data_IF_253043244386
#
_entry.id   IF_253043244386
#
_cell.length_a   1.000
_cell.length_b   1.000
_cell.length_c   1.000
_cell.angle_alpha   90.00
_cell.angle_beta   90.00
_cell.angle_gamma   90.00
#
_symmetry.space_group_name_H-M   'P 1'
#
loop_
_entity.id
_entity.type
_entity.pdbx_description
1 polymer ?
#
# COMPACT_ATOMS: atom_id res chain seq x y z
N UNK A 1 78.14 -41.98 20.92
CA UNK A 1 77.97 -40.82 19.46
C UNK A 1 76.75 -41.46 19.70
N UNK A 2 75.52 -40.59 19.96
CA UNK A 2 74.10 -40.61 20.05
C UNK A 2 73.58 -40.07 19.26
N UNK A 3 73.01 -40.58 17.90
CA UNK A 3 71.89 -40.06 17.13
C UNK A 3 70.69 -40.02 17.45
N UNK A 4 70.04 -38.58 18.20
CA UNK A 4 68.72 -38.19 18.03
C UNK A 4 67.85 -38.03 17.39
N UNK A 5 66.40 -39.60 17.44
CA UNK A 5 65.77 -39.50 16.73
C UNK A 5 64.57 -38.47 16.74
N UNK A 6 64.51 -37.31 15.57
CA UNK A 6 63.22 -36.44 15.79
C UNK A 6 61.87 -37.05 15.45
N UNK A 7 61.32 -37.28 16.34
CA UNK A 7 59.71 -37.05 15.99
C UNK A 7 59.31 -36.62 15.66
N UNK A 8 58.33 -36.42 14.31
CA UNK A 8 56.98 -35.20 13.63
C UNK A 8 55.98 -36.42 13.81
N UNK A 9 55.33 -35.53 14.90
CA UNK A 9 53.92 -36.06 15.40
C UNK A 9 53.50 -34.83 13.93
N UNK A 10 52.19 -35.21 13.33
CA UNK A 10 51.41 -34.86 12.06
C UNK A 10 50.77 -34.75 12.48
N UNK A 11 50.22 -33.14 12.44
CA UNK A 11 49.17 -32.48 12.71
C UNK A 11 47.96 -32.84 12.21
N UNK A 12 46.99 -33.97 12.42
CA UNK A 12 45.72 -34.27 11.35
C UNK A 12 44.93 -32.85 11.10
N UNK A 13 44.87 -32.36 10.72
CA UNK A 13 43.74 -31.32 10.14
C UNK A 13 42.61 -32.04 10.04
N UNK A 14 41.87 -31.73 11.69
CA UNK A 14 40.58 -32.03 11.61
C UNK A 14 39.37 -31.55 10.11
N UNK A 15 38.68 -32.20 9.28
CA UNK A 15 37.95 -31.66 8.45
C UNK A 15 37.07 -30.52 8.73
N UNK A 16 37.07 -29.59 8.55
CA UNK A 16 35.99 -28.85 8.35
C UNK A 16 34.53 -28.50 7.36
N UNK A 17 34.35 -30.36 7.44
CA UNK A 17 33.29 -30.30 6.47
C UNK A 17 31.95 -30.52 7.04
N UNK A 18 31.21 -30.33 8.44
CA UNK A 18 30.22 -30.75 9.31
C UNK A 18 29.08 -29.36 9.19
N UNK A 19 30.11 -28.24 9.19
CA UNK A 19 29.32 -27.07 9.49
C UNK A 19 28.29 -26.37 8.02
N UNK A 20 28.70 -26.72 7.33
CA UNK A 20 28.24 -26.54 6.02
C UNK A 20 26.74 -27.32 5.76
N UNK A 21 27.13 -28.21 5.90
CA UNK A 21 25.93 -29.43 5.59
C UNK A 21 24.50 -28.73 6.49
N UNK A 22 24.90 -28.56 7.93
CA UNK A 22 23.30 -28.19 8.30
C UNK A 22 23.46 -26.72 8.31
N UNK A 23 24.14 -25.75 8.19
CA UNK A 23 23.38 -24.80 7.47
C UNK A 23 22.44 -24.37 6.17
N UNK A 24 22.83 -25.69 5.57
CA UNK A 24 22.07 -25.57 4.40
C UNK A 24 20.59 -26.30 4.78
N UNK A 25 20.86 -27.03 5.00
CA UNK A 25 19.50 -27.83 5.60
C UNK A 25 18.95 -26.74 6.35
N UNK A 26 19.15 -26.00 7.47
CA UNK A 26 18.24 -25.01 7.73
C UNK A 26 17.70 -23.93 7.49
N UNK A 27 18.32 -23.69 6.41
CA UNK A 27 18.42 -22.20 4.96
C UNK A 27 17.09 -23.05 4.69
N UNK A 28 16.93 -24.56 3.46
CA UNK A 28 16.08 -24.93 3.24
C UNK A 28 14.50 -25.20 4.37
N UNK A 29 14.97 -25.96 5.12
CA UNK A 29 13.66 -25.80 6.48
C UNK A 29 13.07 -24.47 6.41
N UNK A 30 13.77 -23.41 7.17
CA UNK A 30 13.85 -22.46 6.88
C UNK A 30 12.86 -21.70 5.80
N UNK A 31 13.01 -21.98 4.59
CA UNK A 31 12.75 -21.33 3.24
C UNK A 31 10.61 -22.16 3.34
N UNK A 32 10.94 -23.54 3.15
CA UNK A 32 9.82 -24.25 3.56
C UNK A 32 8.79 -24.32 4.48
N UNK A 33 9.36 -23.29 5.53
CA UNK A 33 8.38 -23.07 6.72
C UNK A 33 7.57 -22.18 6.38
N UNK A 34 8.16 -21.29 5.82
CA UNK A 34 7.58 -19.52 4.86
C UNK A 34 7.07 -20.00 4.06
N UNK A 35 7.26 -20.97 3.23
CA UNK A 35 6.36 -21.01 2.40
C UNK A 35 4.38 -21.61 2.70
N UNK A 36 4.76 -22.44 3.75
CA UNK A 36 3.47 -22.77 4.34
C UNK A 36 3.05 -21.92 4.91
N UNK A 37 3.94 -20.88 6.09
CA UNK A 37 3.05 -20.08 6.67
C UNK A 37 2.56 -18.91 5.62
N UNK A 38 2.53 -18.67 4.24
CA UNK A 38 2.30 -17.71 3.45
C UNK A 38 1.08 -17.98 2.71
N UNK A 39 0.89 -19.35 2.25
CA UNK A 39 0.22 -20.40 2.12
C UNK A 39 -1.00 -20.41 2.82
N UNK A 40 -1.07 -20.31 4.09
CA UNK A 40 -1.87 -20.32 5.78
C UNK A 40 -2.76 -19.14 5.62
N UNK A 41 -1.40 -18.22 5.32
CA UNK A 41 -1.72 -16.60 5.82
C UNK A 41 -2.43 -16.19 4.13
N UNK A 42 -2.69 -16.48 3.27
CA UNK A 42 -3.30 -16.57 2.41
C UNK A 42 -4.47 -16.98 1.94
N UNK A 43 -4.56 -17.79 2.88
CA UNK A 43 -5.99 -19.18 2.49
C UNK A 43 -6.98 -18.21 3.80
N UNK A 44 -6.33 -17.40 5.04
CA UNK A 44 -7.07 -16.82 6.04
C UNK A 44 -7.34 -15.59 5.61
N UNK A 45 -6.37 -15.22 4.65
CA UNK A 45 -7.15 -13.57 3.62
C UNK A 45 -7.81 -13.93 2.62
N UNK A 46 -8.10 -14.79 1.91
CA UNK A 46 -9.22 -15.06 0.80
C UNK A 46 -10.87 -15.50 1.97
N UNK A 47 -10.73 -16.18 3.12
CA UNK A 47 -11.86 -16.07 3.80
C UNK A 47 -12.00 -15.13 4.45
N UNK A 48 -11.39 -14.04 4.92
CA UNK A 48 -11.73 -12.82 5.61
C UNK A 48 -12.46 -11.72 4.59
N UNK A 49 -11.90 -12.23 3.00
CA UNK A 49 -12.26 -11.23 1.76
C UNK A 49 -13.68 -11.91 1.70
N UNK A 50 -13.89 -13.22 1.59
CA UNK A 50 -14.98 -13.71 1.07
C UNK A 50 -15.93 -13.54 1.82
N UNK A 51 -16.13 -13.22 3.73
CA UNK A 51 -16.49 -13.36 4.58
C UNK A 51 -17.12 -11.69 4.80
N UNK A 52 -16.16 -10.66 4.23
CA UNK A 52 -16.47 -9.14 4.33
C UNK A 52 -17.18 -8.66 2.62
N UNK A 53 -17.68 -9.63 1.71
CA UNK A 53 -18.48 -9.23 1.06
C UNK A 53 -19.90 -10.22 1.46
N UNK A 54 -19.80 -11.02 2.43
CA UNK A 54 -20.98 -11.67 2.68
C UNK A 54 -21.27 -13.05 2.48
N UNK A 55 -20.33 -13.61 2.01
CA UNK A 55 -20.04 -15.46 1.60
C UNK A 55 -19.84 -16.36 2.31
N UNK A 56 -19.51 -15.69 3.77
CA UNK A 56 -18.64 -16.30 4.47
C UNK A 56 -19.97 -17.65 5.46
N UNK A 57 -21.17 -17.45 5.28
CA UNK A 57 -22.20 -17.88 6.21
C UNK A 57 -22.57 -17.55 7.38
N UNK A 58 -22.72 -18.30 8.60
CA UNK A 58 -22.78 -17.59 9.66
C UNK A 58 -21.46 -17.41 10.66
N UNK A 59 -20.64 -18.14 10.52
CA UNK A 59 -18.93 -17.95 10.92
C UNK A 59 -18.50 -17.05 10.41
N UNK A 60 -18.47 -16.56 8.87
CA UNK A 60 -18.08 -15.36 8.35
C UNK A 60 -18.73 -14.29 8.84
N UNK A 61 -19.81 -14.15 8.95
CA UNK A 61 -20.58 -12.95 9.19
C UNK A 61 -20.20 -12.46 10.41
N UNK A 62 -19.93 -13.24 11.43
CA UNK A 62 -19.25 -12.59 12.66
C UNK A 62 -17.58 -12.46 13.01
N UNK A 63 -16.71 -13.15 11.59
CA UNK A 63 -16.04 -12.71 11.54
C UNK A 63 -15.91 -11.21 11.05
N UNK A 64 -16.51 -11.29 9.58
CA UNK A 64 -17.06 -9.78 9.18
C UNK A 64 -17.16 -8.76 9.90
N UNK A 65 -18.71 -8.89 10.94
CA UNK A 65 -18.39 -7.40 11.82
C UNK A 65 -18.07 -7.53 13.13
N UNK A 66 -17.23 -8.81 13.28
CA UNK A 66 -15.63 -8.13 14.38
C UNK A 66 -14.55 -7.53 13.47
N UNK A 67 -14.13 -7.74 12.34
CA UNK A 67 -13.11 -7.20 11.56
C UNK A 67 -13.75 -5.73 11.40
N UNK A 68 -15.04 -5.49 11.07
CA UNK A 68 -15.31 -4.39 10.61
C UNK A 68 -15.49 -3.09 11.73
N UNK A 69 -16.19 -3.90 13.01
CA UNK A 69 -16.19 -3.17 14.45
C UNK A 69 -14.45 -2.77 14.96
N UNK A 70 -13.58 -3.59 14.60
CA UNK A 70 -12.49 -3.50 15.10
C UNK A 70 -11.45 -2.14 14.13
N UNK A 71 -12.11 -2.16 12.96
CA UNK A 71 -11.12 -1.60 11.33
C UNK A 71 -12.37 -0.61 10.70
N UNK A 72 -13.47 -0.86 10.87
CA UNK A 72 -14.05 -0.10 10.03
C UNK A 72 -14.64 -0.51 8.48
N UNK A 73 -14.29 0.35 7.68
CA UNK A 73 -14.00 0.60 6.45
C UNK A 73 -12.84 -0.04 5.72
N UNK A 74 -11.69 0.11 6.47
CA UNK A 74 -10.59 -0.53 6.26
C UNK A 74 -10.75 -2.23 6.65
N UNK A 75 -11.71 -2.80 6.89
CA UNK A 75 -11.57 -4.03 6.62
C UNK A 75 -11.79 -5.23 5.67
N UNK A 76 -12.03 -3.68 4.91
CA UNK A 76 -11.94 -4.37 3.16
C UNK A 76 -10.68 -4.75 2.86
N UNK A 77 -9.60 -3.66 3.34
CA UNK A 77 -8.24 -3.91 3.06
C UNK A 77 -7.24 -4.26 3.82
N UNK A 78 -7.77 -5.02 4.74
CA UNK A 78 -6.90 -6.06 5.90
C UNK A 78 -6.41 -7.13 5.13
N UNK A 79 -7.15 -7.89 4.89
CA UNK A 79 -6.47 -9.29 4.10
C UNK A 79 -5.61 -8.96 3.71
N UNK A 80 -5.64 -8.12 2.30
CA UNK A 80 -4.72 -7.72 1.14
C UNK A 80 -3.05 -7.25 2.44
N UNK A 81 -3.33 -6.06 3.02
CA UNK A 81 -2.27 -5.85 4.18
C UNK A 81 -2.14 -6.53 4.81
N UNK A 82 -2.65 -7.51 5.02
CA UNK A 82 -2.00 -8.90 5.75
C UNK A 82 -1.50 -9.70 4.89
N UNK A 83 -1.45 -9.94 3.86
CA UNK A 83 -1.15 -11.42 3.05
C UNK A 83 0.55 -9.88 2.19
N UNK A 84 0.48 -9.04 1.93
CA UNK A 84 1.58 -8.03 1.47
C UNK A 84 2.41 -7.99 2.64
N UNK A 85 2.29 -7.25 3.88
CA UNK A 85 2.91 -6.94 4.97
C UNK A 85 3.26 -8.89 5.63
N UNK A 86 2.88 -9.76 5.45
CA UNK A 86 3.08 -11.33 5.54
C UNK A 86 4.60 -11.37 4.89
N UNK A 87 4.14 -11.16 3.52
CA UNK A 87 5.06 -11.86 2.32
C UNK A 87 6.59 -11.22 2.40
N UNK A 88 6.08 -9.65 2.48
CA UNK A 88 7.46 -8.87 2.83
C UNK A 88 8.18 -9.35 4.42
N UNK A 89 7.54 -9.26 5.38
CA UNK A 89 8.11 -9.85 6.78
C UNK A 89 9.04 -11.19 6.37
N UNK A 90 8.06 -12.30 5.77
CA UNK A 90 8.84 -13.78 5.63
C UNK A 90 10.05 -13.22 4.58
N UNK A 91 10.25 -12.84 4.01
CA UNK A 91 11.09 -11.93 2.66
C UNK A 91 12.38 -11.80 3.13
N UNK A 92 12.10 -10.67 4.29
CA UNK A 92 13.14 -9.65 4.53
C UNK A 92 13.43 -9.93 6.08
N UNK A 93 13.66 -11.34 6.71
CA UNK A 93 13.26 -11.38 8.13
C UNK A 93 14.54 -11.13 9.16
N UNK A 94 15.94 -10.65 8.53
CA UNK A 94 17.10 -10.60 8.97
C UNK A 94 17.26 -8.89 8.70
N UNK A 95 16.14 -8.05 8.23
CA UNK A 95 16.30 -6.61 7.48
C UNK A 95 15.84 -5.77 8.83
N UNK A 96 17.30 -5.28 9.47
CA UNK A 96 16.23 -4.38 10.67
C UNK A 96 15.22 -2.64 9.81
N UNK A 97 16.07 -2.71 8.45
CA UNK A 97 15.30 -1.50 7.69
C UNK A 97 14.18 -2.11 7.61
N UNK A 98 13.93 -3.63 6.69
CA UNK A 98 12.51 -3.91 6.61
C UNK A 98 11.38 -3.90 7.84
N UNK A 99 11.89 -4.57 9.14
CA UNK A 99 11.05 -4.04 9.77
C UNK A 99 10.54 -2.89 10.27
N UNK A 100 11.45 -1.64 10.04
CA UNK A 100 10.75 -0.54 10.40
C UNK A 100 9.78 0.09 9.20
N UNK A 101 9.98 -0.72 8.09
CA UNK A 101 9.01 -0.41 6.74
C UNK A 101 7.33 -0.86 7.21
N UNK A 102 7.54 -2.08 7.72
CA UNK A 102 6.19 -2.98 7.97
C UNK A 102 5.78 -2.12 9.31
N UNK A 103 6.81 -1.54 10.42
CA UNK A 103 5.72 -1.34 11.67
C UNK A 103 5.50 0.44 10.78
N UNK A 104 6.28 0.90 10.25
CA UNK A 104 5.65 2.38 9.60
C UNK A 104 4.10 1.84 8.53
N UNK A 105 4.26 0.94 8.06
CA UNK A 105 2.92 0.32 7.34
C UNK A 105 2.01 0.26 8.34
N UNK A 106 2.00 -0.49 9.55
CA UNK A 106 0.47 -0.74 10.04
C UNK A 106 0.08 0.08 11.25
N UNK A 107 1.04 1.44 11.32
CA UNK A 107 0.71 2.39 11.94
C UNK A 107 0.44 3.17 10.67
N UNK A 108 0.79 3.28 9.23
CA UNK A 108 -0.03 3.96 8.73
C UNK A 108 -1.42 3.68 8.20
N UNK A 109 -2.06 1.69 8.31
CA UNK A 109 -3.22 1.30 8.42
C UNK A 109 -3.82 1.72 9.16
N UNK A 110 -3.46 2.13 10.78
CA UNK A 110 -4.15 2.78 11.70
C UNK A 110 -4.54 3.85 11.72
N UNK A 111 -3.15 4.95 11.01
CA UNK A 111 -3.50 5.90 10.66
C UNK A 111 -4.96 6.49 9.97
N UNK A 112 -4.60 5.68 9.10
CA UNK A 112 -5.92 5.49 8.28
C UNK A 112 -7.33 5.44 8.33
N UNK A 113 -7.32 4.41 9.55
CA UNK A 113 -9.08 4.08 10.01
C UNK A 113 -8.64 5.18 11.35
N UNK A 114 -8.07 6.03 12.03
CA UNK A 114 -8.44 7.37 12.44
C UNK A 114 -8.72 8.45 11.08
N UNK A 115 -8.31 8.28 10.69
CA UNK A 115 -9.15 9.55 9.20
C UNK A 115 -9.95 9.11 8.35
N UNK A 116 -10.64 7.92 8.44
CA UNK A 116 -11.37 7.51 7.75
C UNK A 116 -12.55 7.74 8.69
N UNK A 117 -12.26 7.50 10.26
CA UNK A 117 -13.63 7.77 11.03
C UNK A 117 -13.77 9.57 11.07
N UNK A 118 -12.87 10.42 11.63
CA UNK A 118 -13.17 11.83 11.03
C UNK A 118 -13.50 11.86 9.89
N UNK A 119 -13.29 11.06 8.63
CA UNK A 119 -14.23 11.56 7.57
C UNK A 119 -15.58 11.04 6.87
N UNK A 120 -15.73 10.36 8.24
CA UNK A 120 -17.08 9.52 7.79
C UNK A 120 -18.31 10.18 8.77
N UNK A 121 -17.95 9.55 10.04
CA UNK A 121 -18.85 9.82 11.39
C UNK A 121 -18.34 11.21 11.63
N UNK A 122 -17.23 11.43 11.93
CA UNK A 122 -16.58 13.02 12.65
C UNK A 122 -16.44 12.49 14.33
N UNK A 123 -16.22 13.07 14.78
CA UNK A 123 -16.11 13.29 16.53
C UNK A 123 -17.43 13.27 16.95
N UNK A 124 -17.59 12.23 18.04
CA UNK A 124 -19.12 12.18 18.59
C UNK A 124 -18.78 12.26 20.34
N UNK A 125 -18.84 13.77 20.38
CA UNK A 125 -18.29 14.39 22.08
C UNK A 125 -18.88 13.09 23.30
N UNK A 126 -20.17 12.66 23.09
CA UNK A 126 -20.29 11.92 24.33
C UNK A 126 -20.05 9.96 24.34
N UNK A 127 -20.22 9.92 23.05
CA UNK A 127 -20.55 8.56 22.79
C UNK A 127 -19.05 7.64 23.60
N UNK A 128 -19.65 6.38 23.93
CA UNK A 128 -18.32 5.58 24.78
C UNK A 128 -17.56 4.83 23.43
N UNK A 129 -16.70 4.66 23.62
CA UNK A 129 -15.59 3.51 22.36
C UNK A 129 -16.52 2.65 21.64
N UNK A 130 -17.30 1.80 22.61
CA UNK A 130 -18.00 0.58 21.98
C UNK A 130 -18.65 1.01 20.90
N UNK A 131 -19.38 1.88 21.29
CA UNK A 131 -20.66 2.61 20.09
C UNK A 131 -19.84 2.36 18.61
N UNK A 132 -18.33 2.81 18.98
CA UNK A 132 -17.93 3.31 17.27
C UNK A 132 -17.60 1.61 17.24
N UNK A 133 -17.27 1.01 17.57
CA UNK A 133 -17.51 -0.53 17.43
C UNK A 133 -18.63 -0.89 17.03
N UNK A 134 -19.81 -1.09 17.69
CA UNK A 134 -21.61 -1.80 17.54
C UNK A 134 -21.82 -1.10 15.71
N UNK A 135 -21.31 0.29 16.16
CA UNK A 135 -21.76 1.60 14.49
C UNK A 135 -21.21 0.88 13.25
N UNK A 136 -19.37 0.51 13.54
CA UNK A 136 -18.83 0.50 12.53
C UNK A 136 -19.27 -1.34 11.84
N UNK A 137 -19.69 -1.88 12.90
CA UNK A 137 -19.42 -3.44 12.94
C UNK A 137 -21.21 -3.59 12.00
N UNK A 138 -22.39 -2.96 12.43
CA UNK A 138 -23.39 -2.99 11.69
C UNK A 138 -23.66 -2.47 10.32
N UNK A 139 -23.31 -0.84 10.34
CA UNK A 139 -23.12 -0.34 9.41
C UNK A 139 -21.98 0.10 8.16
N UNK A 140 -21.16 -1.10 8.55
CA UNK A 140 -20.07 -1.05 7.74
C UNK A 140 -19.09 0.09 7.43
N UNK A 141 -19.25 0.95 8.14
CA UNK A 141 -18.74 2.26 8.21
C UNK A 141 -17.17 2.71 8.83
N UNK A 142 -17.17 4.02 8.96
CA UNK A 142 -16.53 4.51 9.74
C UNK A 142 -14.96 4.03 9.97
N UNK A 143 -14.29 4.67 10.71
CA UNK A 143 -12.82 3.72 11.12
C UNK A 143 -12.81 2.71 12.25
N UNK A 144 -13.87 1.87 12.65
CA UNK A 144 -14.19 1.04 13.72
C UNK A 144 -13.95 2.13 15.42
N UNK A 145 -13.27 0.30 16.34
CA UNK A 145 -12.53 0.80 17.19
C UNK A 145 -11.90 1.74 17.44
N UNK A 146 -10.81 0.91 16.35
CA UNK A 146 -9.52 1.78 16.30
C UNK A 146 -9.50 2.88 16.04
N UNK A 147 -10.51 3.07 14.79
CA UNK A 147 -10.73 4.35 14.35
C UNK A 147 -11.13 6.00 15.06
N UNK A 148 -12.23 5.62 16.23
CA UNK A 148 -12.81 5.89 16.69
C UNK A 148 -11.95 6.34 18.21
N UNK A 149 -11.12 5.52 18.41
CA UNK A 149 -9.80 5.74 20.06
C UNK A 149 -8.68 6.81 19.38
N UNK A 150 -8.28 6.56 18.02
CA UNK A 150 -7.42 7.40 17.40
C UNK A 150 -8.55 8.80 17.87
N UNK A 151 -9.53 8.59 16.90
CA UNK A 151 -10.25 10.58 16.92
C UNK A 151 -10.72 10.99 18.00
N UNK A 152 -10.99 10.35 19.42
CA UNK A 152 -11.19 10.53 20.14
C UNK A 152 -9.56 10.82 21.17
N UNK A 153 -8.67 10.43 21.23
CA UNK A 153 -7.52 10.72 21.78
C UNK A 153 -7.06 12.32 20.95
N UNK A 154 -6.83 12.05 19.35
CA UNK A 154 -6.30 13.50 18.68
C UNK A 154 -7.40 14.68 18.61
N UNK A 155 -8.89 14.50 19.08
CA UNK A 155 -9.51 15.34 19.02
C UNK A 155 -9.69 16.33 20.66
N UNK A 156 -9.56 15.29 21.76
CA UNK A 156 -9.61 15.56 22.70
C UNK A 156 -8.33 16.80 23.34
N UNK A 157 -6.94 16.18 22.43
CA UNK A 157 -5.51 16.46 22.51
C UNK A 157 -5.83 18.39 21.82
N UNK A 158 -6.24 17.81 20.38
CA UNK A 158 -5.97 19.22 19.27
C UNK A 158 -7.14 19.98 18.56
N UNK A 159 -8.24 19.58 18.95
CA UNK A 159 -9.75 19.34 18.61
C UNK A 159 -9.51 19.21 16.76
N UNK A 160 -11.02 19.46 16.53
CA UNK A 160 -11.05 18.40 15.47
C UNK A 160 -10.65 18.43 14.49
N UNK A 161 -10.00 20.15 14.23
CA UNK A 161 -9.32 20.77 12.86
C UNK A 161 -7.73 20.11 13.32
N UNK A 162 -6.95 20.77 14.66
CA UNK A 162 -5.63 19.53 14.87
C UNK A 162 -5.72 18.00 15.00
N UNK A 163 -7.03 17.28 15.14
CA UNK A 163 -6.66 15.75 14.59
C UNK A 163 -6.74 15.34 13.11
N UNK A 164 -7.40 16.38 12.26
CA UNK A 164 -7.14 15.88 10.77
C UNK A 164 -5.74 16.63 10.59
N UNK A 165 -4.88 17.56 10.81
CA UNK A 165 -3.48 17.69 10.74
C UNK A 165 -2.90 17.24 11.40
N UNK A 166 -2.84 16.03 12.52
CA UNK A 166 -1.82 16.07 13.20
C UNK A 166 -1.97 13.77 12.11
N UNK A 167 -3.14 13.48 11.84
CA UNK A 167 -3.46 12.42 11.27
C UNK A 167 -2.69 12.20 10.11
N UNK A 168 -2.69 13.61 9.07
CA UNK A 168 -2.02 13.69 7.58
C UNK A 168 -0.41 14.03 7.95
N UNK A 169 -0.37 14.94 8.97
CA UNK A 169 1.41 14.74 8.94
C UNK A 169 1.75 13.48 9.38
N UNK A 170 1.40 12.39 10.29
CA UNK A 170 1.59 11.21 10.75
C UNK A 170 1.84 10.35 9.35
N UNK A 171 0.82 10.49 8.84
CA UNK A 171 0.21 9.50 7.47
C UNK A 171 1.79 10.02 6.22
N UNK A 172 2.02 11.43 6.48
CA UNK A 172 2.91 11.20 5.54
C UNK A 172 4.12 10.86 6.05
N UNK A 173 4.37 10.96 7.47
CA UNK A 173 5.20 10.85 7.76
C UNK A 173 6.17 9.14 7.69
N UNK A 174 4.81 8.60 7.90
CA UNK A 174 4.61 6.89 8.07
C UNK A 174 5.17 6.51 6.03
N UNK A 175 4.13 7.32 5.41
CA UNK A 175 4.51 7.20 3.86
C UNK A 175 6.63 7.31 3.53
N UNK A 176 7.09 8.63 4.14
CA UNK A 176 8.64 8.63 4.10
C UNK A 176 9.42 7.51 4.24
N UNK A 177 8.85 6.88 5.89
CA UNK A 177 9.56 5.95 6.14
C UNK A 177 9.32 4.66 5.22
N UNK A 178 7.91 4.49 4.55
CA UNK A 178 8.13 3.24 3.84
C UNK A 178 8.74 3.30 2.81
N UNK A 179 8.44 4.68 2.08
CA UNK A 179 8.73 4.59 0.37
C UNK A 179 10.76 4.56 0.63
N UNK A 180 11.09 5.32 1.84
CA UNK A 180 12.50 5.66 1.64
C UNK A 180 13.17 6.80 0.95
N UNK A 181 11.83 7.37 0.35
CA UNK A 181 12.54 7.97 -0.74
C UNK A 181 12.47 9.67 0.03
N UNK A 182 13.15 10.75 -0.28
CA UNK A 182 12.47 12.50 0.07
C UNK A 182 11.15 12.63 -0.57
N UNK A 183 10.61 13.25 0.58
CA UNK A 183 9.34 13.39 0.70
C UNK A 183 9.39 14.67 -0.83
N UNK A 184 10.47 15.22 -1.04
CA UNK A 184 10.30 16.52 -2.59
C UNK A 184 10.94 15.28 -3.94
N UNK A 185 11.61 14.40 -3.54
CA UNK A 185 11.71 13.49 -4.86
C UNK A 185 10.56 13.05 -5.06
N UNK A 186 9.36 12.04 -4.47
CA UNK A 186 8.17 11.83 -4.37
C UNK A 186 6.98 12.76 -4.76
N UNK A 187 6.75 14.51 -4.21
CA UNK A 187 5.78 14.97 -4.21
C UNK A 187 6.43 16.03 -5.85
N UNK A 188 7.38 16.48 -6.45
CA UNK A 188 8.24 16.26 -7.67
C UNK A 188 7.89 15.29 -8.71
N UNK A 189 7.83 14.12 -8.26
CA UNK A 189 7.43 13.18 -9.45
C UNK A 189 6.08 12.51 -9.69
N UNK A 190 5.41 13.08 -8.49
CA UNK A 190 3.62 13.21 -9.34
C UNK A 190 3.30 14.76 -10.04
N UNK A 191 4.09 15.75 -9.42
CA UNK A 191 3.94 17.08 -9.86
C UNK A 191 4.49 16.78 -11.62
N UNK A 192 4.95 16.80 -12.08
CA UNK A 192 5.69 16.20 -13.24
C UNK A 192 5.02 15.13 -14.02
N UNK A 193 4.68 14.19 -13.41
CA UNK A 193 3.67 13.19 -14.15
C UNK A 193 2.65 13.68 -14.32
N UNK A 194 1.88 14.47 -12.99
CA UNK A 194 0.40 15.13 -13.69
C UNK A 194 0.69 16.34 -15.04
N UNK A 195 1.85 17.01 -14.68
CA UNK A 195 2.02 18.57 -15.94
C UNK A 195 2.55 17.62 -17.47
N UNK A 196 2.95 16.48 -17.21
CA UNK A 196 3.22 15.80 -18.25
C UNK A 196 2.32 14.99 -19.19
N UNK A 197 1.36 14.39 -18.19
CA UNK A 197 0.09 13.74 -18.81
C UNK A 197 -1.17 15.20 -19.17
N UNK A 198 -1.17 16.60 -18.21
CA UNK A 198 -1.84 17.48 -18.85
C UNK A 198 -1.60 18.10 -19.94
N UNK A 199 -0.03 18.59 -20.18
CA UNK A 199 1.11 19.10 -21.38
C UNK A 199 0.23 18.27 -23.04
N UNK A 200 0.57 16.44 -22.36
CA UNK A 200 0.09 15.68 -23.74
C UNK A 200 -1.30 15.52 -24.19
N UNK A 201 -2.23 16.04 -23.11
CA UNK A 201 -3.59 16.24 -23.57
C UNK A 201 -3.81 17.36 -24.43
N UNK A 202 -3.25 18.79 -23.87
CA UNK A 202 -2.82 19.96 -24.38
C UNK A 202 -2.76 20.08 -25.70
N UNK A 203 -1.66 19.31 -25.52
CA UNK A 203 -1.01 19.16 -26.85
C UNK A 203 -1.69 18.39 -28.42
N UNK A 204 -2.72 17.53 -27.80
CA UNK A 204 -2.91 16.69 -28.08
C UNK A 204 -4.42 17.48 -29.00
N UNK A 205 -4.70 18.40 -28.45
CA UNK A 205 -6.18 19.61 -28.32
C UNK A 205 -5.60 20.57 -29.53
N UNK A 206 -4.40 20.74 -29.69
CA UNK A 206 -3.63 22.14 -30.64
C UNK A 206 -3.28 21.47 -32.06
N UNK A 207 -3.42 19.67 -32.04
CA UNK A 207 -2.94 19.07 -33.21
C UNK A 207 -3.96 18.49 -33.84
N UNK A 208 -5.30 18.76 -33.52
CA UNK A 208 -6.51 18.23 -34.09
C UNK A 208 -6.27 18.68 -35.78
N UNK A 209 -6.19 18.09 -36.34
CA UNK A 209 -6.40 18.85 -38.03
C UNK A 209 -7.57 19.28 -38.32
N UNK A 210 -7.57 21.06 -38.71
CA UNK A 210 -8.68 21.87 -39.04
C UNK A 210 -9.53 20.56 -40.19
N UNK A 211 -11.16 20.85 -39.92
CA UNK A 211 -11.55 19.86 -41.15
C UNK A 211 -11.23 20.09 -42.19
N UNK A 212 -10.30 18.95 -43.46
CA UNK A 212 -10.50 19.79 -44.81
C UNK A 212 -11.24 19.99 -45.51
N UNK A 213 -12.07 21.31 -44.96
CA UNK A 213 -13.21 21.76 -45.95
C UNK A 213 -13.24 21.05 -47.61
N UNK A 214 -14.90 20.88 -47.41
CA UNK A 214 -14.75 19.37 -48.82
C UNK A 214 -14.06 20.27 -50.14
N UNK A 215 -13.69 19.16 -50.72
CA UNK A 215 -12.92 19.76 -52.17
C UNK A 215 -14.25 20.77 -53.34
N UNK A 216 -15.28 20.27 -52.64
CA UNK A 216 -16.45 21.27 -53.75
C UNK A 216 -16.64 22.41 -53.26
N UNK A 217 -15.89 23.24 -52.03
CA UNK A 217 -16.25 24.63 -51.71
C UNK A 217 -15.35 25.24 -51.96
N UNK A 218 -14.28 24.44 -52.37
CA UNK A 218 -12.90 25.48 -52.93
C UNK A 218 -13.02 25.35 -54.48
N UNK A 219 -13.28 24.19 -55.36
CA UNK A 219 -13.79 24.16 -57.10
C UNK A 219 -14.99 25.30 -57.40
N UNK A 220 -15.64 25.42 -56.18
CA UNK A 220 -16.65 26.69 -56.23
C UNK A 220 -16.44 28.17 -56.75
N UNK A 221 -15.55 28.15 -55.59
CA UNK A 221 -14.67 29.57 -55.30
C UNK A 221 -14.23 29.74 -56.71
N UNK A 222 -13.32 28.65 -56.93
CA UNK A 222 -12.13 29.08 -58.00
C UNK A 222 -13.27 29.30 -59.60
N UNK A 223 -14.28 28.65 -59.51
CA UNK A 223 -15.25 28.86 -60.86
C UNK A 223 -15.61 30.20 -60.78
N UNK A 224 -16.17 30.53 -59.23
CA UNK A 224 -16.60 31.85 -59.82
C UNK A 224 -15.67 32.70 -59.50
N UNK A 225 -14.65 32.88 -59.43
CA UNK A 225 -13.50 34.11 -59.44
C UNK A 225 -12.80 34.13 -61.28
N UNK A 226 -13.01 32.96 -61.76
CA UNK A 226 -12.94 32.69 -63.26
C UNK A 226 -13.81 33.81 -64.22
N UNK A 227 -15.15 33.42 -63.35
CA UNK A 227 -16.25 34.30 -64.33
C UNK A 227 -16.55 35.27 -63.90
N UNK A 228 -15.56 35.99 -63.34
CA UNK A 228 -15.86 37.65 -63.10
C UNK A 228 -14.31 38.31 -63.71
N UNK A 229 -13.53 37.57 -64.48
CA UNK A 229 -12.66 37.78 -65.37
C UNK A 229 -13.49 38.87 -66.70
N UNK A 230 -12.93 40.10 -66.68
CA UNK A 230 -13.72 40.53 -67.86
C UNK A 230 -12.82 40.32 -69.17
N UNK A 231 -13.37 39.37 -70.23
CA UNK A 231 -12.81 39.48 -71.46
C UNK A 231 -12.13 41.03 -72.16
N UNK A 232 -10.97 40.74 -72.01
CA UNK A 232 -10.44 42.29 -72.67
C UNK A 232 -9.67 41.90 -74.48
#
# INVERSE_FOLDING_TARGET
MAASAKNRTGKRKATGRSKKGTKRQEAATSGFRGEILLLFILAVAVILLASNFGVGGVVGDAISSFCFGAFGLMSYLFPIFLVIGSAFFIANRKSRLAQKKILAGLLLFLNFCGLIQLLTEGYMETTPLMEYFHNSAYYHTGGGLIGGALCISTTAAFGTIGAYAILILVGVVCLIVITQRSFFGFVNGIIFGIGKKAGALFERRETEPEPKRPARIQKQKENQAKAVRPRK
#
